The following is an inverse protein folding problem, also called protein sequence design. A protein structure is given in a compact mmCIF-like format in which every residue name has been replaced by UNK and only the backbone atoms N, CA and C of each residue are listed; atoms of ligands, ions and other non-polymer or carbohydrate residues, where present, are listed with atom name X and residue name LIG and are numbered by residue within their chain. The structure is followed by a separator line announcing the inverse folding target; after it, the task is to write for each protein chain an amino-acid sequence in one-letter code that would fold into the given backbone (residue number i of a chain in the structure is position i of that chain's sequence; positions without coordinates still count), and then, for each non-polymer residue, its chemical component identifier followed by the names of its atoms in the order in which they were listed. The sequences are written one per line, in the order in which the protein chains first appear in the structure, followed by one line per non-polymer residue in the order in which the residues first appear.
data_IF_786111206763
#
_entry.id   IF_786111206763
#
_cell.length_a   1.000
_cell.length_b   1.000
_cell.length_c   1.000
_cell.angle_alpha   90.00
_cell.angle_beta   90.00
_cell.angle_gamma   90.00
#
_symmetry.space_group_name_H-M   'P 1'
#
loop_
_entity.id
_entity.type
_entity.pdbx_description
1 polymer ?
#
# COMPACT_ATOMS: atom_id res chain seq x y z
N UNK A 1 -20.37 56.35 39.22
CA UNK A 1 -19.32 55.21 38.10
C UNK A 1 -19.32 53.83 38.90
N UNK A 2 -20.98 54.16 39.75
CA UNK A 2 -21.11 52.76 40.67
C UNK A 2 -22.74 51.94 40.62
N UNK A 3 -23.31 52.78 39.81
CA UNK A 3 -24.74 52.36 39.89
C UNK A 3 -25.14 51.14 38.94
N UNK A 4 -24.30 51.44 37.18
CA UNK A 4 -24.06 50.33 36.47
C UNK A 4 -23.93 48.87 36.88
N UNK A 5 -22.36 49.36 37.44
CA UNK A 5 -21.52 48.18 38.29
C UNK A 5 -22.96 47.27 39.16
N UNK A 6 -23.37 48.02 40.17
CA UNK A 6 -24.39 47.24 40.98
C UNK A 6 -25.62 46.62 40.22
N UNK A 7 -26.53 47.32 39.19
CA UNK A 7 -27.79 46.93 38.89
C UNK A 7 -27.15 45.62 37.62
N UNK A 8 -25.96 46.03 37.51
CA UNK A 8 -25.19 44.70 36.46
C UNK A 8 -24.49 43.26 36.94
N UNK A 9 -24.67 43.70 38.78
CA UNK A 9 -23.48 42.87 39.53
C UNK A 9 -24.34 41.28 39.64
N UNK A 10 -26.00 41.76 39.67
CA UNK A 10 -26.63 40.27 39.52
C UNK A 10 -26.59 39.54 38.16
N UNK A 11 -26.23 40.04 36.99
CA UNK A 11 -26.04 39.41 35.67
C UNK A 11 -24.70 38.81 35.41
N UNK A 12 -23.23 39.66 36.47
CA UNK A 12 -22.12 39.34 35.84
C UNK A 12 -22.20 37.65 37.27
N UNK A 13 -22.69 38.07 38.07
CA UNK A 13 -22.70 37.02 39.32
C UNK A 13 -23.41 35.45 38.41
N UNK A 14 -24.46 35.93 37.72
CA UNK A 14 -25.38 34.75 37.24
C UNK A 14 -24.61 34.11 36.32
N UNK A 15 -23.66 35.17 35.41
CA UNK A 15 -23.20 34.54 33.95
C UNK A 15 -21.92 33.83 34.90
N UNK A 16 -21.51 34.30 35.80
CA UNK A 16 -20.17 33.44 36.73
C UNK A 16 -20.73 32.08 37.31
N UNK A 17 -21.98 32.31 37.90
CA UNK A 17 -22.60 30.93 38.21
C UNK A 17 -22.70 29.85 37.23
N UNK A 18 -22.94 30.35 36.03
CA UNK A 18 -23.42 29.49 35.23
C UNK A 18 -22.00 28.84 34.22
N UNK A 19 -21.24 29.89 34.35
CA UNK A 19 -19.85 29.37 34.16
C UNK A 19 -18.88 28.23 35.49
N UNK A 20 -18.99 28.68 36.28
CA UNK A 20 -18.53 27.77 36.70
C UNK A 20 -19.45 26.38 36.98
N UNK A 21 -20.51 26.04 36.89
CA UNK A 21 -21.41 24.89 36.45
C UNK A 21 -21.13 24.48 35.25
N UNK A 22 -20.95 25.21 34.02
CA UNK A 22 -20.65 24.62 32.72
C UNK A 22 -19.46 24.22 32.56
N UNK A 23 -18.74 24.62 32.91
CA UNK A 23 -16.80 24.77 33.05
C UNK A 23 -16.53 23.48 32.86
N UNK A 24 -16.43 22.97 33.87
CA UNK A 24 -15.93 21.55 34.79
C UNK A 24 -17.10 20.69 34.03
N UNK A 25 -18.25 20.58 33.87
CA UNK A 25 -19.34 19.94 33.38
C UNK A 25 -18.49 19.73 31.59
N UNK A 26 -18.54 20.51 30.79
CA UNK A 26 -17.75 21.03 29.37
C UNK A 26 -16.10 20.54 29.53
N UNK A 27 -15.63 20.57 30.58
CA UNK A 27 -14.24 19.54 30.68
C UNK A 27 -14.43 18.53 30.06
N UNK A 28 -14.99 18.36 31.49
CA UNK A 28 -15.23 16.36 32.10
C UNK A 28 -15.66 15.57 30.74
N UNK A 29 -16.39 16.47 29.51
CA UNK A 29 -16.94 15.89 28.67
C UNK A 29 -16.82 16.08 27.02
N UNK A 30 -15.62 16.84 27.27
CA UNK A 30 -14.92 17.48 26.26
C UNK A 30 -14.89 16.86 25.08
N UNK A 31 -14.54 15.38 24.82
CA UNK A 31 -14.56 14.48 24.22
C UNK A 31 -15.48 13.72 23.10
N UNK A 32 -16.88 13.58 24.46
CA UNK A 32 -18.55 13.41 23.30
C UNK A 32 -18.72 14.54 22.97
N UNK A 33 -18.58 15.40 23.67
CA UNK A 33 -19.41 17.29 23.03
C UNK A 33 -18.76 16.93 22.03
N UNK A 34 -17.42 17.28 21.44
CA UNK A 34 -16.67 17.50 20.19
C UNK A 34 -17.01 16.42 19.52
N UNK A 35 -17.49 15.07 19.30
CA UNK A 35 -17.80 14.29 18.98
C UNK A 35 -19.03 14.44 18.51
N UNK A 36 -19.98 14.53 19.26
CA UNK A 36 -21.17 14.71 19.43
C UNK A 36 -21.52 15.96 17.86
N UNK A 37 -20.80 17.51 18.12
CA UNK A 37 -20.38 18.23 17.59
C UNK A 37 -20.11 18.00 15.54
N UNK A 38 -18.75 17.20 15.83
CA UNK A 38 -18.65 16.76 14.48
C UNK A 38 -19.51 16.23 13.81
N UNK A 39 -20.14 14.90 14.81
CA UNK A 39 -21.10 13.94 13.94
C UNK A 39 -22.29 14.89 13.47
N UNK A 40 -22.50 15.52 14.33
CA UNK A 40 -24.09 16.81 13.87
C UNK A 40 -23.53 18.07 12.56
N UNK A 41 -22.11 18.16 12.71
CA UNK A 41 -21.82 19.21 11.83
C UNK A 41 -21.86 18.31 10.68
N UNK A 42 -20.88 17.00 10.11
CA UNK A 42 -20.77 15.70 9.12
C UNK A 42 -22.19 15.53 8.79
N UNK A 43 -23.01 15.59 9.63
CA UNK A 43 -24.50 15.11 9.13
C UNK A 43 -25.35 16.52 8.30
N UNK A 44 -24.74 17.73 9.15
CA UNK A 44 -25.37 18.98 8.15
C UNK A 44 -24.70 19.04 6.54
N UNK A 45 -23.62 18.84 6.70
CA UNK A 45 -22.73 18.95 5.42
C UNK A 45 -22.58 18.75 4.70
N UNK A 46 -23.36 17.15 4.47
CA UNK A 46 -23.36 16.43 3.12
C UNK A 46 -21.85 15.45 3.33
N UNK A 47 -21.42 14.41 3.88
CA UNK A 47 -20.57 13.66 3.42
C UNK A 47 -20.23 13.13 2.53
N UNK A 48 -19.88 13.18 1.97
CA UNK A 48 -18.40 13.70 1.74
C UNK A 48 -18.06 15.29 0.83
N UNK A 49 -17.44 15.95 1.30
CA UNK A 49 -17.08 17.52 0.54
C UNK A 49 -16.18 17.51 0.04
N UNK A 50 -16.27 17.41 -1.21
CA UNK A 50 -14.63 17.93 -2.17
C UNK A 50 -14.25 19.27 -1.82
N UNK A 51 -15.40 19.91 -1.78
CA UNK A 51 -14.72 21.56 -1.69
C UNK A 51 -14.04 21.77 -0.50
N UNK A 52 -14.09 21.08 0.65
CA UNK A 52 -13.44 21.25 1.70
C UNK A 52 -12.21 20.80 1.44
N UNK A 53 -11.94 19.62 1.05
CA UNK A 53 -11.29 18.20 0.90
C UNK A 53 -9.87 19.57 0.03
N UNK A 54 -10.19 20.11 -1.08
CA UNK A 54 -9.65 21.03 -2.32
C UNK A 54 -9.03 22.10 -1.47
N UNK A 55 -9.74 22.72 -0.19
CA UNK A 55 -9.45 24.04 0.42
C UNK A 55 -8.52 23.40 1.50
N UNK A 56 -8.29 22.56 2.06
CA UNK A 56 -7.33 21.69 2.80
C UNK A 56 -6.37 21.05 2.35
N UNK A 57 -6.01 20.59 0.51
CA UNK A 57 -4.70 20.46 -0.13
C UNK A 57 -4.86 21.75 -0.53
N UNK A 58 -5.32 22.84 -0.87
CA UNK A 58 -4.52 23.91 -1.54
C UNK A 58 -4.05 25.03 -0.06
N UNK A 59 -4.62 24.50 0.76
CA UNK A 59 -3.50 25.08 2.12
C UNK A 59 -2.38 24.28 2.63
N UNK A 60 -2.62 22.78 2.02
CA UNK A 60 -0.39 22.01 2.42
C UNK A 60 -0.17 22.34 1.32
N UNK A 61 -0.84 22.32 -0.28
CA UNK A 61 0.53 22.93 -0.94
C UNK A 61 0.72 24.42 -0.72
N UNK A 62 0.17 25.39 -0.18
CA UNK A 62 1.03 26.89 -0.18
C UNK A 62 2.00 26.60 1.00
N UNK A 63 2.09 25.55 2.00
CA UNK A 63 3.17 25.54 3.22
C UNK A 63 4.17 24.87 2.39
N UNK A 64 4.21 24.18 1.40
CA UNK A 64 5.28 23.80 0.53
C UNK A 64 5.68 24.64 -0.66
N UNK A 65 4.77 25.17 -1.14
CA UNK A 65 5.30 26.14 -1.83
C UNK A 65 5.67 27.87 -0.96
N UNK A 66 5.43 27.95 -0.05
CA UNK A 66 6.23 29.39 0.36
C UNK A 66 7.68 28.61 1.09
N UNK A 67 7.90 27.42 1.25
CA UNK A 67 9.04 27.42 1.58
C UNK A 67 10.02 26.51 -0.13
N UNK A 68 9.52 26.67 -0.90
CA UNK A 68 10.26 26.34 -2.44
C UNK A 68 10.42 27.63 -3.19
N UNK A 69 9.52 29.07 -2.39
CA UNK A 69 9.49 30.46 -2.78
C UNK A 69 10.59 31.14 -2.82
N UNK A 70 10.91 30.61 -1.36
CA UNK A 70 11.95 30.98 -0.60
C UNK A 70 13.36 30.90 -0.74
N UNK A 71 13.23 30.62 -1.89
CA UNK A 71 15.10 30.49 -2.59
C UNK A 71 14.81 30.69 -3.60
N UNK A 72 14.21 31.29 -4.18
CA UNK A 72 14.00 31.92 -5.83
C UNK A 72 14.51 33.45 -5.71
N UNK A 73 15.12 33.97 -4.34
CA UNK A 73 15.53 35.29 -4.33
C UNK A 73 16.79 35.34 -4.74
N UNK A 74 17.37 35.15 -6.02
CA UNK A 74 18.47 34.31 -6.74
C UNK A 74 19.73 35.86 -5.97
N UNK A 75 19.20 37.26 -5.63
CA UNK A 75 20.21 38.43 -5.26
C UNK A 75 20.15 37.92 -3.79
N UNK A 76 19.04 37.23 -2.97
CA UNK A 76 19.42 37.11 -0.96
C UNK A 76 19.95 35.83 -1.19
N UNK A 77 20.13 34.48 -1.98
CA UNK A 77 20.94 33.28 -2.38
C UNK A 77 22.28 33.89 -2.79
N UNK A 78 22.71 34.85 -3.57
CA UNK A 78 24.18 35.55 -3.62
C UNK A 78 24.96 36.12 -2.19
N UNK A 79 23.79 36.76 -2.16
CA UNK A 79 24.04 37.71 -0.58
C UNK A 79 24.35 36.64 0.33
N UNK A 80 23.54 35.83 0.37
CA UNK A 80 23.93 34.93 1.56
C UNK A 80 25.16 33.93 1.88
N UNK A 81 25.16 33.68 0.32
CA UNK A 81 26.45 33.23 -0.17
C UNK A 81 28.23 33.65 0.44
N UNK A 82 28.27 35.13 0.18
CA UNK A 82 28.77 36.06 0.19
C UNK A 82 28.98 37.01 2.12
N UNK A 83 28.12 36.46 2.64
CA UNK A 83 27.85 37.04 4.00
C UNK A 83 28.63 35.48 4.98
N UNK A 84 28.08 34.59 4.37
CA UNK A 84 28.85 33.03 5.00
C UNK A 84 29.51 32.69 5.48
N UNK A 85 31.03 33.56 5.19
CA UNK A 85 32.22 33.27 5.64
C UNK A 85 32.14 33.12 7.48
N UNK A 86 30.93 33.83 8.01
CA UNK A 86 31.44 33.82 9.46
C UNK A 86 30.28 33.20 10.42
N UNK A 87 29.15 32.41 9.91
CA UNK A 87 28.16 31.37 10.64
C UNK A 87 28.40 30.32 10.15
N UNK A 88 28.35 29.36 10.96
CA UNK A 88 28.02 27.39 10.66
C UNK A 88 26.75 27.92 10.47
N UNK A 89 25.56 28.15 9.90
CA UNK A 89 24.37 27.90 9.40
C UNK A 89 23.92 27.93 8.13
N UNK A 90 24.12 26.46 7.65
CA UNK A 90 24.44 25.97 6.75
C UNK A 90 23.90 26.55 5.23
N UNK A 91 23.56 27.11 4.33
CA UNK A 91 22.81 27.45 3.16
C UNK A 91 21.45 26.57 3.27
N UNK A 92 20.35 27.39 3.46
CA UNK A 92 18.96 26.50 3.21
C UNK A 92 18.08 26.45 2.13
N UNK A 93 18.62 25.30 1.44
CA UNK A 93 17.76 25.05 0.36
C UNK A 93 16.78 24.91 0.03
N UNK A 94 15.87 25.29 -1.43
CA UNK A 94 14.93 25.09 -1.54
C UNK A 94 14.72 23.60 -0.83
N UNK A 95 12.79 23.76 -0.83
CA UNK A 95 11.82 22.20 -0.88
C UNK A 95 11.95 21.62 -1.84
N UNK A 96 12.55 20.37 -1.72
CA UNK A 96 12.51 19.93 -2.95
C UNK A 96 12.26 18.10 -2.03
N UNK A 97 10.56 17.60 -2.21
CA UNK A 97 10.10 16.54 -1.81
C UNK A 97 11.29 15.28 -2.30
N UNK A 98 11.44 15.20 -3.40
CA UNK A 98 12.37 13.83 -3.62
C UNK A 98 13.94 13.95 -3.42
N UNK A 99 14.25 15.33 -3.11
CA UNK A 99 15.95 15.20 -2.16
C UNK A 99 15.91 14.89 -0.55
N UNK A 100 14.53 15.32 -0.17
CA UNK A 100 13.72 14.70 1.37
C UNK A 100 13.68 13.28 1.00
N UNK A 101 12.78 12.72 0.53
CA UNK A 101 12.92 11.31 0.24
C UNK A 101 14.25 10.62 0.25
N UNK A 102 15.62 11.26 -0.77
CA UNK A 102 16.60 10.56 -1.06
C UNK A 102 17.40 10.24 0.13
N UNK A 103 17.01 11.56 0.99
CA UNK A 103 17.68 12.20 2.69
C UNK A 103 17.42 10.74 3.48
N UNK A 104 15.90 10.78 2.88
CA UNK A 104 14.94 9.37 4.16
C UNK A 104 15.93 8.19 3.69
N UNK A 105 16.00 7.80 2.77
CA UNK A 105 16.29 6.19 2.07
C UNK A 105 17.84 6.56 2.48
N UNK A 106 18.33 7.60 2.27
CA UNK A 106 20.15 6.97 3.17
C UNK A 106 20.16 6.70 4.25
N UNK A 107 19.74 7.29 4.87
CA UNK A 107 19.48 7.22 6.75
C UNK A 107 18.98 5.90 7.11
N UNK A 108 17.92 5.25 6.54
CA UNK A 108 17.19 4.14 6.35
C UNK A 108 18.50 2.71 6.14
N UNK A 109 19.00 3.04 5.05
CA UNK A 109 19.97 2.26 4.34
C UNK A 109 21.18 2.01 5.57
N UNK A 110 21.45 2.79 6.18
CA UNK A 110 22.99 2.94 7.00
C UNK A 110 22.04 2.52 8.79
N UNK A 111 20.77 2.56 9.00
CA UNK A 111 20.11 1.54 9.69
C UNK A 111 19.65 0.41 9.72
N UNK A 112 19.80 -0.34 8.87
CA UNK A 112 19.32 -1.41 8.79
C UNK A 112 20.49 -2.60 7.42
N UNK A 113 21.46 -2.90 8.09
CA UNK A 113 22.34 -4.10 7.15
C UNK A 113 20.86 -5.39 7.66
N UNK A 114 19.99 -5.41 6.36
CA UNK A 114 19.50 -6.73 6.02
C UNK A 114 18.99 -6.47 4.35
N UNK A 115 19.73 -6.83 3.55
CA UNK A 115 20.04 -7.09 2.45
C UNK A 115 19.03 -8.32 1.52
N UNK A 116 17.87 -8.27 2.15
CA UNK A 116 16.97 -9.64 1.57
C UNK A 116 15.52 -8.96 1.29
N UNK A 117 15.10 -7.92 1.30
CA UNK A 117 13.71 -7.75 0.86
C UNK A 117 13.80 -6.70 -0.45
N UNK A 118 14.82 -6.25 -1.03
CA UNK A 118 14.68 -5.29 -2.65
C UNK A 118 15.38 -6.46 -3.13
N UNK A 119 14.52 -7.77 -3.90
CA UNK A 119 14.31 -8.04 -4.64
C UNK A 119 13.17 -7.35 -5.79
N UNK A 120 13.67 -6.52 -6.99
CA UNK A 120 12.72 -5.79 -7.70
C UNK A 120 12.06 -6.58 -8.33
N UNK A 121 10.32 -6.26 -9.32
CA UNK A 121 10.25 -6.66 -9.95
C UNK A 121 10.78 -6.67 -11.39
N UNK A 122 10.28 -7.35 -12.38
CA UNK A 122 10.83 -7.67 -13.83
C UNK A 122 10.67 -5.90 -14.48
N UNK A 123 9.80 -5.27 -14.33
CA UNK A 123 9.57 -4.33 -14.69
C UNK A 123 9.76 -2.89 -14.23
N UNK A 124 10.74 -3.05 -13.01
CA UNK A 124 11.02 -2.42 -12.55
C UNK A 124 13.03 -2.27 -12.52
N UNK A 125 12.94 -3.80 -13.03
CA UNK A 125 14.31 -4.40 -13.82
C UNK A 125 14.66 -3.86 -15.21
N UNK A 126 13.34 -3.57 -15.85
CA UNK A 126 13.83 -2.94 -17.44
C UNK A 126 13.57 -1.65 -17.31
N UNK A 127 13.13 -0.80 -16.74
CA UNK A 127 12.88 0.59 -16.38
C UNK A 127 14.69 1.26 -15.68
N UNK A 128 15.12 0.06 -14.67
CA UNK A 128 16.35 0.37 -14.34
C UNK A 128 17.65 0.89 -15.39
N UNK A 129 17.59 0.47 -16.16
CA UNK A 129 18.88 0.46 -17.29
C UNK A 129 18.85 2.27 -17.84
N UNK A 130 17.35 2.89 -17.83
CA UNK A 130 17.42 3.99 -17.99
C UNK A 130 16.78 5.41 -16.93
N UNK A 131 16.74 4.88 -15.60
CA UNK A 131 16.23 5.93 -15.03
C UNK A 131 17.51 6.33 -14.20
N UNK A 132 17.59 8.18 -14.40
CA UNK A 132 18.56 8.28 -13.41
C UNK A 132 18.66 8.22 -11.81
N UNK A 133 18.29 7.54 -11.13
CA UNK A 133 17.57 7.26 -9.73
C UNK A 133 18.37 6.22 -9.83
N UNK A 134 19.16 4.85 -10.16
CA UNK A 134 20.39 4.45 -9.99
C UNK A 134 20.97 3.84 -11.12
N UNK A 135 21.92 4.86 -11.50
CA UNK A 135 23.30 4.73 -11.97
C UNK A 135 24.29 4.44 -10.35
N UNK A 136 24.89 3.30 -11.08
CA UNK A 136 25.66 2.54 -9.75
C UNK A 136 26.66 3.40 -9.44
N UNK A 137 26.55 3.13 -8.09
CA UNK A 137 27.34 4.72 -7.05
C UNK A 137 28.96 3.97 -7.76
N UNK A 138 29.41 4.96 -8.58
CA UNK A 138 31.03 4.33 -8.18
C UNK A 138 31.56 4.90 -7.16
N UNK A 139 32.32 4.45 -5.88
CA UNK A 139 32.62 4.29 -4.83
C UNK A 139 33.64 5.42 -5.17
N UNK A 140 33.83 6.33 -5.76
CA UNK A 140 35.17 7.90 -5.78
C UNK A 140 34.73 9.06 -6.18
N UNK A 141 35.07 9.70 -4.73
CA UNK A 141 35.74 11.06 -4.58
C UNK A 141 34.22 11.65 -3.68
N UNK A 142 34.69 11.80 -2.41
CA UNK A 142 33.82 13.42 -1.66
C UNK A 142 33.86 14.33 -2.21
N UNK A 143 32.63 14.97 -2.89
CA UNK A 143 32.78 16.66 -2.87
C UNK A 143 31.37 17.33 -2.17
N UNK A 144 32.01 17.60 -0.63
CA UNK A 144 30.99 17.97 0.06
C UNK A 144 31.19 19.18 -0.44
N UNK A 145 29.80 19.90 -0.75
CA UNK A 145 29.24 20.97 -0.92
C UNK A 145 27.93 21.50 -1.39
N UNK A 146 26.75 20.79 -0.06
CA UNK A 146 25.73 21.36 0.24
C UNK A 146 25.53 20.70 1.61
N UNK A 147 24.52 21.40 2.47
CA UNK A 147 23.86 20.77 3.80
C UNK A 147 23.80 19.45 3.99
N UNK A 148 24.25 19.22 4.91
CA UNK A 148 24.22 17.78 5.65
C UNK A 148 23.12 17.69 5.62
N UNK A 149 22.75 16.12 4.95
CA UNK A 149 21.46 15.57 4.63
C UNK A 149 20.89 15.73 5.83
N UNK A 150 21.19 15.37 6.85
CA UNK A 150 20.12 15.63 8.38
C UNK A 150 20.09 17.19 8.49
N UNK A 151 20.87 17.97 8.56
CA UNK A 151 20.64 19.59 8.48
C UNK A 151 19.54 20.33 7.35
N UNK A 152 19.75 19.59 6.59
CA UNK A 152 18.20 19.90 5.06
C UNK A 152 17.30 19.29 5.63
N UNK A 153 17.06 18.26 5.97
CA UNK A 153 16.13 17.46 6.28
C UNK A 153 15.01 17.84 7.83
N UNK A 154 16.13 17.92 8.55
CA UNK A 154 15.33 18.98 9.95
C UNK A 154 14.96 20.23 9.65
N UNK A 155 15.46 20.72 8.38
CA UNK A 155 14.98 22.60 8.25
C UNK A 155 13.72 22.31 7.66
N UNK A 156 13.40 21.45 7.07
CA UNK A 156 12.61 21.10 5.75
C UNK A 156 10.71 20.40 6.45
N UNK A 157 11.12 19.64 7.64
CA UNK A 157 10.56 18.30 8.15
C UNK A 157 9.39 18.90 8.85
N UNK A 158 9.40 20.13 9.43
CA UNK A 158 8.07 20.81 10.08
C UNK A 158 7.49 21.32 9.11
N UNK A 159 7.63 22.06 8.03
CA UNK A 159 6.53 22.22 7.32
C UNK A 159 5.82 20.98 6.38
N UNK A 160 6.78 19.97 6.30
CA UNK A 160 6.31 18.62 5.45
C UNK A 160 5.46 17.91 6.19
N UNK A 161 5.62 18.02 7.57
CA UNK A 161 4.81 17.36 9.04
C UNK A 161 3.40 18.37 8.51
N UNK A 162 3.25 19.87 8.65
CA UNK A 162 1.93 20.54 8.71
C UNK A 162 1.46 20.54 7.36
N UNK A 163 1.67 19.93 6.30
CA UNK A 163 1.24 19.73 5.37
C UNK A 163 0.61 18.46 5.01
N UNK A 164 1.53 17.08 5.85
CA UNK A 164 0.61 16.05 6.21
C UNK A 164 -0.66 16.13 6.70
N UNK A 165 -0.31 16.77 8.20
CA UNK A 165 -1.57 17.46 8.77
C UNK A 165 -3.12 17.64 7.75
N UNK A 166 -2.16 18.44 6.99
CA UNK A 166 -3.92 19.22 5.99
C UNK A 166 -3.96 17.82 4.98
N UNK A 167 -3.42 17.40 4.01
CA UNK A 167 -3.66 16.15 3.77
C UNK A 167 -4.60 15.45 4.36
N UNK A 168 -4.06 14.61 6.14
CA UNK A 168 -4.85 13.87 6.25
C UNK A 168 -6.23 14.31 6.72
N UNK A 169 -6.28 15.68 7.11
CA UNK A 169 -7.48 16.08 7.44
C UNK A 169 -8.35 16.29 6.17
N UNK A 170 -8.19 16.35 4.65
CA UNK A 170 -8.75 16.57 3.59
C UNK A 170 -8.76 15.14 3.27
N UNK A 171 -8.22 14.16 3.50
CA UNK A 171 -8.83 12.85 3.48
C UNK A 171 -9.59 12.61 4.08
N UNK A 172 -10.20 12.76 5.21
CA UNK A 172 -11.86 12.77 5.63
C UNK A 172 -12.66 13.48 4.61
N UNK A 173 -12.38 14.18 3.85
CA UNK A 173 -13.66 14.68 3.07
C UNK A 173 -13.18 14.51 2.01
N UNK A 174 -12.52 13.97 1.60
CA UNK A 174 -12.50 13.82 -0.10
C UNK A 174 -13.16 12.69 -0.78
N UNK A 175 -13.79 11.54 0.01
CA UNK A 175 -15.20 10.51 -0.67
C UNK A 175 -13.77 9.68 -1.41
N UNK A 176 -14.47 9.77 -2.61
CA UNK A 176 -14.05 8.60 -3.48
C UNK A 176 -12.89 9.42 -4.74
N UNK A 177 -12.13 10.85 -4.47
CA UNK A 177 -11.27 11.37 -4.70
C UNK A 177 -9.89 10.60 -4.44
N UNK A 178 -8.82 10.48 -5.33
CA UNK A 178 -7.84 9.92 -5.53
C UNK A 178 -6.52 11.20 -4.77
N UNK A 179 -7.01 12.44 -4.95
CA UNK A 179 -5.78 13.45 -4.88
C UNK A 179 -5.25 13.60 -3.35
N UNK A 180 -5.91 13.60 -1.93
CA UNK A 180 -5.88 13.44 -1.31
C UNK A 180 -4.47 11.86 -0.86
N UNK A 181 -5.14 11.13 -0.70
CA UNK A 181 -3.69 9.91 -0.71
C UNK A 181 -2.75 10.31 -2.13
N UNK A 182 -2.86 10.64 -2.96
CA UNK A 182 -1.57 10.64 -3.74
C UNK A 182 -0.59 11.76 -3.20
N UNK A 183 -0.88 12.83 -2.51
CA UNK A 183 -0.48 13.71 -2.07
C UNK A 183 0.01 13.38 -0.95
N UNK A 184 -0.22 12.68 0.02
CA UNK A 184 -0.13 11.67 1.32
C UNK A 184 0.95 11.10 1.22
N UNK A 185 1.36 10.30 0.10
CA UNK A 185 2.12 9.43 -0.12
C UNK A 185 3.58 10.38 -0.87
N UNK A 186 3.27 11.39 -1.71
CA UNK A 186 4.67 12.13 -1.83
C UNK A 186 5.07 12.92 -0.65
N UNK A 187 4.03 13.19 0.32
CA UNK A 187 4.75 13.74 1.65
C UNK A 187 5.48 12.94 2.91
N UNK A 188 4.73 11.82 3.03
CA UNK A 188 5.01 10.60 3.85
C UNK A 188 6.49 9.89 3.46
N UNK A 189 6.71 9.62 1.94
CA UNK A 189 8.07 9.12 1.48
C UNK A 189 8.86 10.53 2.05
N UNK A 190 8.97 11.83 1.66
CA UNK A 190 9.66 12.51 2.04
C UNK A 190 10.07 13.07 3.75
N UNK A 191 9.08 12.21 4.67
CA UNK A 191 8.48 12.43 6.10
C UNK A 191 9.48 11.00 6.37
N UNK A 192 9.74 9.85 5.90
CA UNK A 192 10.04 8.82 6.44
C UNK A 192 9.00 8.10 7.06
N UNK A 193 7.63 8.35 6.62
CA UNK A 193 6.28 7.58 6.98
C UNK A 193 5.45 6.75 6.49
N UNK A 194 6.07 5.43 5.93
CA UNK A 194 5.30 4.93 5.00
C UNK A 194 4.14 4.14 5.41
N UNK A 195 4.26 4.49 6.76
CA UNK A 195 3.07 3.69 7.08
C UNK A 195 1.15 4.50 6.93
N UNK A 196 1.94 6.12 6.89
CA UNK A 196 0.80 6.94 6.78
C UNK A 196 0.03 6.75 4.88
N UNK A 197 0.90 6.72 4.46
CA UNK A 197 0.42 5.79 3.10
C UNK A 197 -0.18 5.03 3.02
N UNK A 198 0.00 3.82 3.91
CA UNK A 198 -1.06 2.77 4.12
C UNK A 198 -2.65 3.11 4.47
N UNK A 199 -2.46 4.09 5.24
CA UNK A 199 -3.34 4.25 6.32
C UNK A 199 -4.66 5.14 4.84
N UNK A 200 -3.65 5.57 3.71
CA UNK A 200 -4.14 6.88 3.19
C UNK A 200 -5.16 6.09 2.48
N UNK A 201 -4.56 5.18 1.48
CA UNK A 201 -4.81 4.32 0.58
C UNK A 201 -6.49 3.12 0.85
N UNK A 202 -5.91 2.88 2.19
CA UNK A 202 -6.95 2.11 3.47
C UNK A 202 -8.48 2.74 3.08
N UNK A 203 -8.07 3.86 3.83
CA UNK A 203 -9.18 5.12 3.94
C UNK A 203 -10.01 4.88 2.71
N UNK A 204 -9.16 5.64 1.50
CA UNK A 204 -9.73 6.18 0.39
C UNK A 204 -10.81 4.50 -0.13
N UNK A 205 -10.11 3.04 -0.31
CA UNK A 205 -10.85 2.28 -0.46
C UNK A 205 -12.53 1.91 0.47
N UNK A 206 -12.15 2.49 1.86
CA UNK A 206 -13.30 1.89 2.17
C UNK A 206 -14.26 3.48 2.08
N UNK A 207 -13.78 4.62 2.01
CA UNK A 207 -14.91 5.94 1.90
C UNK A 207 -15.08 5.59 0.57
N UNK A 208 -14.73 5.36 -0.54
CA UNK A 208 -15.08 4.88 -1.71
C UNK A 208 -16.62 4.02 -1.69
N UNK A 209 -16.36 3.07 -1.33
CA UNK A 209 -17.20 1.61 -0.97
C UNK A 209 -18.26 2.11 0.04
N UNK A 210 -18.24 3.06 0.98
CA UNK A 210 -19.47 3.44 1.75
C UNK A 210 -20.05 4.49 0.96
N UNK A 211 -19.03 5.53 -0.03
CA UNK A 211 -20.11 6.36 -0.53
C UNK A 211 -20.91 5.79 -1.70
N UNK A 212 -20.38 5.06 -2.46
CA UNK A 212 -21.32 4.06 -3.59
C UNK A 212 -22.24 3.21 -3.09
N UNK A 213 -22.03 2.58 -1.77
CA UNK A 213 -23.35 1.90 -0.87
C UNK A 213 -24.02 2.76 -0.50
N UNK A 214 -24.06 3.73 0.09
CA UNK A 214 -24.59 5.12 0.27
C UNK A 214 -25.76 5.14 -0.84
N UNK A 215 -25.36 5.87 -1.85
CA UNK A 215 -25.93 6.05 -3.27
C UNK A 215 -26.94 5.04 -3.71
N UNK A 216 -26.63 3.81 -3.65
CA UNK A 216 -27.20 2.80 -4.30
C UNK A 216 -28.20 2.32 -3.12
N UNK A 217 -28.34 3.09 -1.93
CA UNK A 217 -29.47 2.03 -0.99
C UNK A 217 -30.22 3.67 -1.21
N UNK A 218 -30.02 4.90 -1.08
CA UNK A 218 -30.75 6.10 -1.70
C UNK A 218 -31.34 5.88 -3.04
N UNK A 219 -30.89 4.97 -4.06
CA UNK A 219 -31.63 4.42 -5.09
C UNK A 219 -32.49 3.41 -5.21
N UNK A 220 -32.45 3.24 -3.93
CA UNK A 220 -33.01 1.39 -3.85
C UNK A 220 -32.78 0.55 -4.78
N UNK A 221 -31.44 0.57 -4.45
CA UNK A 221 -30.44 -0.53 -5.83
C UNK A 221 -30.33 -1.65 -4.88
N UNK A 222 -29.91 -1.68 -3.94
CA UNK A 222 -29.46 -2.62 -2.78
C UNK A 222 -30.47 -3.38 -2.50
N UNK A 223 -30.90 -4.61 -2.39
CA UNK A 223 -31.59 -5.34 -2.03
C UNK A 223 -31.55 -5.71 -0.31
N UNK A 224 -32.70 -5.91 0.20
CA UNK A 224 -32.48 -6.34 1.83
C UNK A 224 -32.01 -7.98 2.19
N UNK A 225 -32.09 -7.38 3.28
CA UNK A 225 -31.49 -9.20 3.63
C UNK A 225 -29.87 -9.66 2.94
N UNK A 226 -29.36 -8.83 2.23
CA UNK A 226 -27.86 -9.12 1.54
C UNK A 226 -27.06 -9.50 3.00
N UNK A 227 -26.00 -10.24 3.09
CA UNK A 227 -24.49 -10.51 3.89
C UNK A 227 -24.02 -9.11 3.37
N UNK A 228 -22.58 -8.94 4.25
CA UNK A 228 -21.68 -8.31 3.83
C UNK A 228 -20.74 -8.43 2.72
N UNK A 229 -20.69 -9.54 2.67
CA UNK A 229 -19.96 -9.96 1.11
C UNK A 229 -20.94 -9.43 0.45
N UNK A 230 -21.87 -10.07 0.29
CA UNK A 230 -23.06 -9.91 -0.96
C UNK A 230 -23.17 -8.00 -1.07
N UNK A 231 -23.39 -7.20 -0.52
CA UNK A 231 -23.37 -6.00 -0.24
C UNK A 231 -22.35 -5.33 -0.73
N UNK A 232 -21.20 -6.01 -0.45
CA UNK A 232 -19.48 -5.81 -0.87
C UNK A 232 -20.07 -6.07 -2.64
N UNK A 233 -19.79 -6.97 -3.40
CA UNK A 233 -19.86 -7.47 -4.30
C UNK A 233 -20.88 -6.51 -5.51
N UNK A 234 -22.34 -5.83 -4.94
CA UNK A 234 -22.96 -5.52 -5.27
C UNK A 234 -22.24 -3.77 -5.46
N UNK A 235 -21.24 -3.25 -4.45
CA UNK A 235 -20.64 -1.99 -4.15
C UNK A 235 -19.41 -2.11 -5.65
N UNK A 236 -18.64 -3.04 -5.79
CA UNK A 236 -17.70 -3.28 -6.15
C UNK A 236 -18.32 -3.56 -8.32
N UNK A 237 -19.40 -3.91 -8.13
CA UNK A 237 -19.97 -4.07 -9.72
C UNK A 237 -20.29 -2.93 -9.73
N UNK A 238 -20.48 -1.79 -9.32
CA UNK A 238 -21.06 -0.59 -9.48
C UNK A 238 -19.88 0.37 -9.71
N UNK A 239 -18.64 -0.05 -8.82
CA UNK A 239 -17.57 1.00 -9.34
C UNK A 239 -16.90 0.55 -10.81
N UNK A 240 -17.02 -1.11 -10.66
CA UNK A 240 -16.28 -1.43 -12.01
C UNK A 240 -17.37 -1.30 -13.03
N UNK A 241 -18.33 -1.01 -13.07
CA UNK A 241 -19.24 0.11 -14.17
C UNK A 241 -19.29 1.13 -14.65
N UNK A 242 -18.35 2.11 -13.59
CA UNK A 242 -18.48 3.36 -13.48
C UNK A 242 -20.02 4.17 -13.10
N UNK A 243 -21.09 3.05 -12.82
CA UNK A 243 -22.07 3.81 -12.77
C UNK A 243 -22.01 5.18 -11.84
N UNK A 244 -20.84 5.58 -11.01
CA UNK A 244 -21.26 6.78 -10.55
C UNK A 244 -19.81 7.93 -11.26
N UNK A 245 -20.52 8.89 -11.71
CA UNK A 245 -19.56 9.96 -12.07
C UNK A 245 -17.97 10.52 -11.69
N UNK A 246 -18.43 10.22 -10.05
CA UNK A 246 -17.30 10.74 -9.42
C UNK A 246 -16.33 9.59 -8.62
N UNK A 247 -16.14 8.63 -9.29
CA UNK A 247 -16.14 6.98 -8.84
C UNK A 247 -15.11 6.49 -10.05
N UNK A 248 -13.55 6.58 -10.20
CA UNK A 248 -13.38 5.78 -11.20
C UNK A 248 -12.70 4.32 -10.59
N UNK A 249 -13.40 3.41 -11.34
CA UNK A 249 -12.77 2.15 -11.36
C UNK A 249 -11.36 1.95 -10.82
N UNK A 250 -10.14 2.81 -11.99
CA UNK A 250 -9.29 2.64 -12.08
C UNK A 250 -8.33 3.29 -10.92
N UNK A 251 -8.62 4.46 -10.28
CA UNK A 251 -8.35 5.02 -9.01
C UNK A 251 -8.82 4.05 -7.57
N UNK A 252 -9.72 3.08 -8.17
CA UNK A 252 -9.82 2.64 -7.02
C UNK A 252 -8.92 1.33 -6.94
N UNK A 253 -8.73 1.13 -8.26
CA UNK A 253 -7.66 -0.43 -8.32
C UNK A 253 -6.35 0.02 -8.09
N UNK A 254 -5.84 1.46 -8.25
CA UNK A 254 -4.25 2.29 -7.91
C UNK A 254 -4.39 1.77 -6.48
N UNK A 255 -5.43 2.19 -5.70
CA UNK A 255 -5.55 1.80 -4.14
C UNK A 255 -5.35 0.79 -3.62
N UNK A 256 -5.76 0.20 -4.23
CA UNK A 256 -5.77 -1.40 -3.41
C UNK A 256 -4.40 -2.00 -3.94
N UNK A 257 -3.92 -1.59 -5.17
CA UNK A 257 -2.19 -1.82 -5.76
C UNK A 257 -1.23 -1.33 -5.23
N UNK A 258 -0.96 -0.38 -4.58
CA UNK A 258 -0.44 0.98 -3.59
C UNK A 258 -0.75 -0.30 -2.12
N UNK A 259 -1.64 -0.17 -1.97
CA UNK A 259 -1.39 -1.41 -0.45
C UNK A 259 -0.97 -2.45 -0.34
N UNK A 260 -0.70 -3.17 -1.39
CA UNK A 260 -0.08 -4.62 -1.77
C UNK A 260 1.59 -4.45 -1.96
N UNK A 261 2.27 -3.16 -2.97
CA UNK A 261 3.25 -2.68 -3.06
C UNK A 261 3.98 -2.12 -1.95
N UNK A 262 3.47 -0.82 -0.94
CA UNK A 262 4.09 -0.56 -0.47
C UNK A 262 4.79 -1.33 0.51
N UNK A 263 3.46 -2.30 1.49
CA UNK A 263 3.49 -3.19 2.41
C UNK A 263 4.11 -4.61 2.52
N UNK A 264 4.54 -4.86 1.07
CA UNK A 264 5.20 -6.34 0.59
C UNK A 264 4.23 -7.34 1.81
N UNK A 265 3.16 -7.21 1.97
CA UNK A 265 2.50 -8.09 2.87
C UNK A 265 2.26 -7.93 4.34
N UNK A 266 3.99 -7.00 5.06
CA UNK A 266 4.45 -7.21 6.40
C UNK A 266 3.33 -6.70 7.32
N UNK A 267 2.86 -5.33 6.81
CA UNK A 267 1.78 -4.81 7.76
C UNK A 267 0.66 -5.13 7.54
N UNK A 268 0.32 -6.01 7.04
CA UNK A 268 -1.35 -6.44 7.45
C UNK A 268 -2.17 -7.57 7.85
N UNK A 269 -2.95 -7.86 8.42
CA UNK A 269 -3.35 -9.09 9.18
C UNK A 269 -3.52 -10.37 7.93
N UNK A 270 -3.25 -11.28 8.14
CA UNK A 270 -3.31 -12.41 6.46
C UNK A 270 -4.89 -11.94 6.05
N UNK A 271 -6.10 -11.58 6.99
CA UNK A 271 -7.41 -11.89 6.57
C UNK A 271 -7.87 -10.66 5.82
N UNK A 272 -6.42 -9.69 6.50
CA UNK A 272 -7.37 -8.14 5.96
C UNK A 272 -6.30 -8.16 4.29
N UNK A 273 -4.88 -8.91 4.46
CA UNK A 273 -4.56 -9.06 2.28
C UNK A 273 -5.53 -9.80 2.08
N UNK A 274 -6.29 -11.06 2.09
CA UNK A 274 -7.12 -11.65 1.41
C UNK A 274 -8.30 -10.97 1.37
N UNK A 275 -8.81 -9.99 2.15
CA UNK A 275 -9.77 -9.42 1.94
C UNK A 275 -9.53 -7.97 0.84
N UNK A 276 -8.10 -7.80 0.26
CA UNK A 276 -7.31 -6.78 -0.67
C UNK A 276 -7.78 -7.76 -1.71
N UNK A 277 -7.13 -8.44 -1.75
CA UNK A 277 -6.97 -9.56 -2.80
C UNK A 277 -8.26 -10.15 -3.23
N UNK A 278 -8.75 -10.36 -2.72
CA UNK A 278 -10.20 -10.72 -3.50
C UNK A 278 -11.08 -9.11 -4.14
N UNK A 279 -10.76 -8.23 -3.39
CA UNK A 279 -11.29 -6.83 -4.48
C UNK A 279 -10.23 -6.85 -5.59
N UNK A 280 -8.97 -6.75 -5.85
CA UNK A 280 -8.07 -6.93 -6.98
C UNK A 280 -8.85 -7.88 -7.95
N UNK A 281 -8.57 -9.11 -7.47
CA UNK A 281 -9.32 -10.08 -8.41
C UNK A 281 -10.71 -9.61 -9.20
N UNK A 282 -11.52 -9.30 -8.77
CA UNK A 282 -12.57 -8.76 -8.98
C UNK A 282 -13.02 -7.57 -10.27
N UNK A 283 -11.82 -7.10 -9.91
CA UNK A 283 -11.46 -6.03 -10.84
C UNK A 283 -10.54 -5.93 -12.39
N UNK A 284 -8.93 -6.69 -11.53
CA UNK A 284 -8.36 -7.49 -13.00
C UNK A 284 -9.18 -8.22 -13.78
N UNK A 285 -10.34 -9.02 -13.13
CA UNK A 285 -11.04 -9.78 -14.32
C UNK A 285 -10.38 -11.04 -14.86
N UNK A 286 -10.77 -12.18 -15.02
CA UNK A 286 -10.42 -13.48 -15.03
C UNK A 286 -9.05 -13.67 -16.49
N UNK A 287 -9.27 -12.84 -17.64
CA UNK A 287 -8.75 -12.74 -18.53
C UNK A 287 -7.45 -12.22 -19.19
N UNK A 288 -6.92 -11.49 -17.53
CA UNK A 288 -5.62 -10.43 -17.86
C UNK A 288 -5.04 -11.53 -17.20
N UNK A 289 -3.52 -11.02 -17.43
CA UNK A 289 -2.49 -12.10 -17.21
C UNK A 289 -1.98 -11.90 -15.60
N UNK A 290 -2.65 -10.69 -14.96
CA UNK A 290 -2.33 -10.30 -13.84
C UNK A 290 -3.10 -11.07 -12.68
N UNK A 291 -4.16 -11.54 -13.54
CA UNK A 291 -5.21 -12.49 -12.48
C UNK A 291 -4.19 -13.58 -12.04
N UNK A 292 -3.68 -14.10 -12.65
CA UNK A 292 -3.08 -15.46 -12.72
C UNK A 292 -1.94 -14.90 -11.72
N UNK A 293 -1.49 -14.07 -11.87
CA UNK A 293 -0.34 -13.61 -10.36
C UNK A 293 -0.58 -13.32 -9.12
N UNK A 294 -2.15 -12.82 -9.07
CA UNK A 294 -2.69 -12.57 -8.29
C UNK A 294 -3.56 -13.54 -7.18
N UNK A 295 -3.80 -14.18 -8.20
CA UNK A 295 -4.01 -16.03 -7.68
C UNK A 295 -3.06 -16.38 -7.17
N UNK A 296 -1.80 -17.05 -7.40
CA UNK A 296 -0.98 -16.97 -6.93
C UNK A 296 -0.59 -16.40 -5.59
N UNK A 297 -0.35 -15.12 -5.73
CA UNK A 297 0.21 -14.57 -4.32
C UNK A 297 -0.92 -15.00 -3.14
N UNK A 298 -2.51 -14.99 -3.72
CA UNK A 298 -3.16 -14.82 -3.01
C UNK A 298 -3.28 -16.55 -2.27
N UNK A 299 -3.00 -17.21 -3.26
CA UNK A 299 -2.64 -18.70 -2.87
C UNK A 299 -1.44 -19.17 -1.96
N UNK A 300 -0.25 -18.10 -1.93
CA UNK A 300 0.56 -17.91 -1.16
C UNK A 300 0.66 -17.80 0.37
N UNK A 301 -0.79 -16.60 0.23
CA UNK A 301 -1.08 -16.42 1.76
C UNK A 301 -2.12 -17.18 2.53
N UNK A 302 -2.76 -18.08 1.39
CA UNK A 302 -3.99 -19.46 2.26
C UNK A 302 -2.49 -20.32 2.80
N UNK A 303 -1.75 -20.39 1.98
CA UNK A 303 -0.52 -21.60 2.00
C UNK A 303 0.22 -21.16 3.38
N UNK A 304 0.39 -20.26 3.68
CA UNK A 304 0.70 -19.31 4.83
C UNK A 304 -0.07 -19.64 6.51
N UNK A 305 -1.45 -19.25 5.66
CA UNK A 305 -2.40 -19.78 6.77
C UNK A 305 -3.01 -20.57 7.29
N UNK A 306 -2.39 -21.89 6.23
CA UNK A 306 -2.76 -23.08 6.51
C UNK A 306 -1.86 -24.00 7.64
N UNK A 307 -0.82 -23.10 7.96
CA UNK A 307 0.23 -23.54 9.24
C UNK A 307 -0.63 -23.80 10.32
N UNK A 308 -1.95 -22.69 10.79
CA UNK A 308 -2.66 -22.87 11.63
C UNK A 308 -3.85 -23.29 11.45
N UNK A 309 -4.41 -23.57 10.63
CA UNK A 309 -5.43 -23.92 10.22
C UNK A 309 -5.64 -25.11 8.79
N UNK A 310 -5.66 -26.35 8.79
CA UNK A 310 -5.16 -26.88 7.80
C UNK A 310 -6.50 -27.08 6.09
N UNK A 311 -7.54 -26.59 6.74
CA UNK A 311 -8.22 -25.95 5.81
C UNK A 311 -7.81 -25.19 4.51
N UNK A 312 -7.04 -24.50 5.20
CA UNK A 312 -6.58 -22.97 4.42
C UNK A 312 -5.46 -23.67 3.57
N UNK A 313 -4.80 -24.97 3.38
CA UNK A 313 -4.13 -25.50 2.64
C UNK A 313 -4.60 -26.43 1.44
N UNK A 314 -5.97 -26.55 1.84
CA UNK A 314 -7.07 -26.84 0.37
C UNK A 314 -7.40 -25.40 -0.38
N UNK A 315 -7.57 -24.51 0.22
CA UNK A 315 -7.96 -22.95 -0.38
C UNK A 315 -6.70 -22.64 -1.33
N UNK A 316 -5.49 -22.95 -0.82
CA UNK A 316 -4.48 -22.73 -1.53
C UNK A 316 -3.82 -23.55 -2.33
N UNK A 317 -4.07 -24.91 -2.21
CA UNK A 317 -4.51 -25.52 -3.54
C UNK A 317 -5.44 -25.19 -4.57
N UNK A 318 -6.51 -24.73 -4.19
CA UNK A 318 -7.57 -24.50 -5.38
C UNK A 318 -6.75 -23.44 -5.78
N UNK A 319 -6.53 -22.62 -5.23
CA UNK A 319 -6.37 -20.90 -5.75
C UNK A 319 -4.58 -21.64 -7.14
N UNK A 320 -3.95 -22.28 -6.34
CA UNK A 320 -2.67 -22.62 -7.38
C UNK A 320 -2.91 -23.29 -8.59
N UNK A 321 -4.67 -24.18 -8.18
CA UNK A 321 -5.01 -25.03 -9.69
C UNK A 321 -5.37 -23.99 -10.56
N UNK A 322 -5.67 -22.53 -10.09
CA UNK A 322 -6.26 -21.57 -10.78
C UNK A 322 -5.52 -20.77 -11.30
N UNK A 323 -4.37 -20.14 -11.26
CA UNK A 323 -3.31 -19.72 -11.07
C UNK A 323 -2.04 -20.22 -12.50
N UNK A 324 -2.32 -22.05 -12.37
CA UNK A 324 -1.71 -22.55 -13.33
C UNK A 324 -2.14 -22.94 -14.56
N UNK A 325 -3.55 -22.26 -14.63
CA UNK A 325 -4.38 -22.17 -15.86
C UNK A 325 -3.81 -21.15 -16.90
N UNK A 326 -2.77 -21.19 -17.62
CA UNK A 326 -2.41 -19.67 -18.55
C UNK A 326 -2.61 -20.06 -20.05
N UNK A 327 -3.87 -20.87 -20.23
CA UNK A 327 -4.48 -20.68 -21.38
C UNK A 327 -5.81 -19.46 -21.47
N UNK A 328 -5.70 -18.92 -20.05
CA UNK A 328 -6.57 -17.71 -19.65
C UNK A 328 -5.91 -16.31 -20.07
N UNK A 329 -4.50 -16.71 -19.85
CA UNK A 329 -3.59 -15.28 -20.11
C UNK A 329 -3.21 -15.60 -21.93
N UNK A 330 -3.25 -16.87 -22.48
CA UNK A 330 -2.47 -16.92 -23.73
C UNK A 330 -3.23 -16.47 -24.49
N UNK A 331 -4.33 -15.43 -25.20
CA UNK A 331 -4.73 -15.35 -26.25
C UNK A 331 -4.16 -13.56 -26.32
N UNK A 332 -3.41 -12.63 -25.70
CA UNK A 332 -2.62 -11.66 -25.71
C UNK A 332 -1.34 -11.41 -26.52
N UNK A 333 -1.32 -10.74 -27.06
CA UNK A 333 -0.51 -10.73 -28.56
C UNK A 333 1.09 -10.67 -28.04
N UNK A 334 1.49 -9.85 -26.88
CA UNK A 334 2.46 -9.73 -26.44
C UNK A 334 3.28 -10.52 -25.09
N UNK A 335 2.90 -11.88 -25.46
CA UNK A 335 3.67 -12.06 -24.48
C UNK A 335 4.61 -13.22 -24.46
N UNK A 336 5.11 -12.61 -23.14
CA UNK A 336 6.42 -13.18 -22.50
C UNK A 336 5.85 -14.89 -22.49
N UNK A 337 6.20 -16.07 -23.61
CA UNK A 337 5.83 -17.43 -23.28
C UNK A 337 6.46 -18.02 -22.16
N UNK A 338 7.70 -17.72 -22.14
CA UNK A 338 8.68 -18.26 -21.71
C UNK A 338 8.53 -18.27 -20.06
N UNK A 339 8.08 -16.65 -19.23
CA UNK A 339 8.12 -16.59 -17.93
C UNK A 339 6.51 -17.28 -17.83
N UNK A 340 5.45 -16.80 -18.20
CA UNK A 340 3.90 -18.03 -18.14
C UNK A 340 4.13 -19.31 -18.31
N UNK A 341 5.16 -20.59 -18.83
CA UNK A 341 5.37 -21.59 -18.61
C UNK A 341 5.92 -22.08 -17.10
N UNK A 342 7.06 -20.84 -16.61
CA UNK A 342 7.72 -20.95 -15.42
C UNK A 342 6.73 -20.54 -14.45
N UNK A 343 5.69 -19.62 -14.81
CA UNK A 343 4.50 -19.71 -14.03
C UNK A 343 3.78 -20.75 -13.45
N UNK A 344 3.41 -21.38 -14.72
CA UNK A 344 2.50 -22.29 -14.56
C UNK A 344 3.24 -23.69 -13.53
N UNK A 345 4.71 -23.75 -14.00
CA UNK A 345 5.41 -24.29 -13.27
C UNK A 345 5.49 -24.23 -11.66
N UNK A 346 5.54 -22.98 -11.13
CA UNK A 346 5.89 -22.97 -9.79
C UNK A 346 4.22 -23.05 -9.04
N UNK A 347 3.56 -22.58 -10.00
CA UNK A 347 2.09 -23.18 -9.39
C UNK A 347 2.03 -24.00 -8.85
N UNK A 348 1.78 -25.15 -10.30
CA UNK A 348 1.72 -26.56 -9.99
C UNK A 348 2.73 -27.32 -8.44
N UNK A 349 4.17 -26.67 -8.48
CA UNK A 349 5.09 -27.54 -7.76
C UNK A 349 4.31 -26.60 -6.45
N UNK A 350 3.91 -25.84 -6.16
CA UNK A 350 2.86 -24.50 -5.07
C UNK A 350 1.64 -25.85 -5.10
N UNK A 351 1.06 -26.35 -5.99
CA UNK A 351 -0.32 -27.08 -5.78
C UNK A 351 0.00 -28.38 -4.88
N UNK A 352 1.23 -29.19 -5.62
CA UNK A 352 1.62 -30.38 -5.14
C UNK A 352 1.91 -30.27 -3.69
N UNK A 353 2.80 -28.89 -3.07
CA UNK A 353 3.18 -28.61 -1.95
C UNK A 353 1.69 -28.52 -0.80
N UNK A 354 1.09 -27.86 -1.39
CA UNK A 354 0.10 -28.02 -0.58
C UNK A 354 -0.91 -29.25 -0.13
N UNK A 355 -1.28 -29.93 -1.30
CA UNK A 355 -1.26 -31.53 -1.22
C UNK A 355 -0.67 -32.21 -0.22
N UNK A 356 0.58 -31.78 -0.35
CA UNK A 356 1.59 -32.68 0.47
C UNK A 356 1.25 -32.49 2.06
N UNK A 357 1.22 -30.90 2.55
CA UNK A 357 0.66 -30.96 3.57
C UNK A 357 -0.44 -30.88 4.19
N UNK A 358 -1.61 -31.08 3.44
CA UNK A 358 -2.58 -31.94 3.81
C UNK A 358 -2.65 -33.31 3.80
N UNK A 359 -1.39 -34.18 3.58
CA UNK A 359 -1.36 -35.39 3.89
C UNK A 359 -1.54 -36.45 2.42
N UNK A 360 -2.16 -35.71 1.17
CA UNK A 360 -2.66 -36.03 0.18
C UNK A 360 -1.45 -36.50 -0.77
N UNK A 361 -0.57 -37.33 -0.23
CA UNK A 361 0.30 -37.69 -1.00
C UNK A 361 0.09 -38.20 -2.28
N UNK A 362 -0.40 -38.85 -2.45
CA UNK A 362 -1.13 -39.55 -3.96
C UNK A 362 -1.56 -38.57 -5.07
N UNK A 363 -2.02 -37.63 -4.61
CA UNK A 363 -2.63 -36.09 -5.78
C UNK A 363 -1.52 -35.26 -5.28
N UNK A 364 -0.37 -35.21 -4.80
CA UNK A 364 1.05 -34.01 -4.39
C UNK A 364 1.98 -35.27 -5.92
N UNK A 365 1.94 -36.44 -6.03
CA UNK A 365 2.55 -37.03 -6.69
C UNK A 365 1.63 -36.95 -7.95
N UNK A 366 1.04 -37.14 -8.23
CA UNK A 366 0.75 -37.29 -9.55
C UNK A 366 0.70 -35.89 -10.19
N UNK A 367 0.20 -35.13 -9.55
CA UNK A 367 1.24 -33.18 -10.37
C UNK A 367 2.79 -33.54 -10.29
N UNK A 368 3.19 -33.87 -9.40
CA UNK A 368 4.57 -33.74 -9.42
C UNK A 368 5.34 -34.73 -10.96
N UNK A 369 4.44 -35.89 -11.03
CA UNK A 369 5.18 -36.43 -12.29
C UNK A 369 4.91 -35.99 -13.92
N UNK A 370 3.48 -35.27 -13.66
CA UNK A 370 2.73 -34.08 -14.47
C UNK A 370 3.95 -33.01 -14.87
N UNK A 371 4.39 -32.67 -13.96
CA UNK A 371 6.16 -31.63 -14.06
C UNK A 371 7.29 -32.24 -14.75
N UNK A 372 7.68 -33.48 -14.75
CA UNK A 372 8.77 -34.17 -14.98
C UNK A 372 9.14 -33.75 -16.06
N UNK A 373 7.68 -33.12 -17.52
CA UNK A 373 8.36 -33.64 -18.88
C UNK A 373 8.39 -32.33 -19.28
N UNK A 374 8.00 -31.11 -17.85
CA UNK A 374 8.16 -29.81 -18.07
C UNK A 374 9.13 -28.85 -17.65
N UNK A 375 10.26 -29.78 -17.06
CA UNK A 375 11.41 -29.69 -15.68
C UNK A 375 12.27 -28.61 -17.43
N UNK A 376 12.52 -28.55 -18.13
CA UNK A 376 12.89 -28.11 -19.69
C UNK A 376 12.07 -26.42 -19.64
N UNK A 377 11.34 -26.29 -19.59
CA UNK A 377 10.44 -24.85 -19.41
C UNK A 377 10.98 -23.56 -18.09
N UNK A 378 11.85 -24.76 -17.56
CA UNK A 378 12.38 -23.71 -16.06
C UNK A 378 14.14 -23.28 -16.85
N UNK A 379 14.39 -22.91 -17.57
CA UNK A 379 15.53 -22.79 -18.61
C UNK A 379 16.10 -20.87 -17.50
N UNK A 380 17.56 -21.17 -18.05
CA UNK A 380 18.16 -19.99 -17.05
C UNK A 380 17.71 -18.81 -18.19
N UNK A 381 17.29 -18.86 -19.64
CA UNK A 381 16.77 -17.44 -20.30
C UNK A 381 15.51 -16.99 -19.87
N UNK A 382 14.70 -17.97 -19.17
CA UNK A 382 13.67 -17.94 -18.81
C UNK A 382 13.38 -17.67 -17.10
N UNK A 383 14.08 -17.67 -16.11
CA UNK A 383 14.27 -17.77 -14.81
C UNK A 383 15.51 -17.15 -14.65
N UNK A 384 16.65 -16.73 -14.83
CA UNK A 384 17.74 -16.32 -14.68
C UNK A 384 18.36 -17.29 -13.73
N UNK A 385 19.13 -16.59 -12.75
CA UNK A 385 20.21 -17.53 -12.01
C UNK A 385 18.79 -18.37 -10.75
N UNK A 386 17.72 -18.30 -10.72
CA UNK A 386 16.22 -19.05 -9.67
C UNK A 386 16.63 -20.37 -10.39
N UNK A 387 16.95 -20.89 -11.36
CA UNK A 387 16.69 -21.95 -12.11
C UNK A 387 17.02 -23.51 -11.07
N UNK A 388 18.26 -22.89 -9.97
CA UNK A 388 18.85 -23.86 -9.33
C UNK A 388 18.01 -24.16 -8.15
N UNK A 389 17.47 -22.92 -7.60
CA UNK A 389 16.05 -22.88 -6.45
C UNK A 389 14.86 -23.49 -6.80
N UNK A 390 14.23 -23.54 -8.21
CA UNK A 390 13.30 -24.19 -8.34
C UNK A 390 12.88 -25.53 -8.81
N UNK A 391 14.38 -25.94 -9.03
CA UNK A 391 14.48 -27.74 -9.20
C UNK A 391 14.88 -28.11 -8.08
N UNK A 392 15.98 -27.55 -7.38
CA UNK A 392 16.01 -27.72 -5.97
C UNK A 392 14.78 -28.06 -4.94
N UNK A 393 13.87 -27.10 -5.15
CA UNK A 393 12.42 -27.49 -4.47
C UNK A 393 11.42 -28.27 -4.64
N UNK A 394 11.63 -28.35 -6.38
CA UNK A 394 10.60 -29.61 -7.44
C UNK A 394 11.44 -31.06 -6.67
N UNK A 395 12.75 -31.38 -6.31
CA UNK A 395 13.40 -32.71 -6.14
C UNK A 395 13.07 -32.92 -4.77
N UNK A 396 13.61 -32.02 -4.13
CA UNK A 396 13.74 -32.06 -2.60
C UNK A 396 11.99 -32.28 -1.80
N UNK A 397 10.79 -31.71 -3.39
CA UNK A 397 9.60 -31.99 -2.48
C UNK A 397 8.97 -33.39 -2.72
N UNK A 398 9.36 -33.86 -4.32
CA UNK A 398 9.22 -35.46 -4.57
C UNK A 398 9.66 -36.28 -3.90
N UNK A 399 11.33 -36.07 -3.40
CA UNK A 399 11.81 -37.14 -2.56
C UNK A 399 11.01 -37.20 -1.23
N UNK A 400 10.50 -35.96 -0.88
CA UNK A 400 9.39 -36.04 0.63
C UNK A 400 8.23 -37.06 0.37
N UNK A 401 7.66 -36.59 -0.66
CA UNK A 401 6.41 -37.53 -1.26
C UNK A 401 6.24 -39.03 -1.36
N UNK A 402 7.61 -39.39 -2.02
CA UNK A 402 7.61 -40.60 -2.33
C UNK A 402 8.30 -41.57 -1.08
N UNK A 403 9.22 -40.84 -0.44
CA UNK A 403 9.60 -41.61 0.88
C UNK A 403 8.12 -41.58 1.94
N UNK A 404 7.03 -40.51 2.18
CA UNK A 404 5.78 -40.59 2.64
C UNK A 404 4.88 -41.71 2.18
N UNK A 405 5.03 -41.91 0.58
CA UNK A 405 4.41 -43.44 -0.12
C UNK A 405 4.97 -44.42 0.08
N UNK A 406 6.33 -44.57 0.82
CA UNK A 406 7.07 -45.85 1.07
C UNK A 406 7.96 -46.26 -0.38
N UNK A 407 8.04 -45.46 -1.39
CA UNK A 407 8.86 -45.50 -2.44
C UNK A 407 10.63 -45.41 -1.99
N UNK A 408 10.77 -45.79 -1.45
CA UNK A 408 12.52 -45.45 -1.06
C UNK A 408 13.29 -45.36 -2.01
N UNK A 409 13.85 -46.85 -3.16
CA UNK A 409 14.14 -46.48 -4.40
C UNK A 409 13.69 -45.26 -5.33
N UNK A 410 12.79 -44.99 -5.57
CA UNK A 410 12.46 -43.80 -6.36
C UNK A 410 13.15 -42.78 -5.64
N UNK A 411 12.76 -42.44 -4.75
CA UNK A 411 13.20 -40.98 -3.83
C UNK A 411 14.45 -41.05 -3.68
N UNK A 412 15.78 -42.10 -3.77
CA UNK A 412 17.11 -42.12 -3.47
C UNK A 412 17.49 -42.00 -4.92
N UNK A 413 16.93 -41.95 -6.06
CA UNK A 413 17.35 -42.12 -7.64
C UNK A 413 17.63 -40.36 -7.60
N UNK A 414 16.55 -39.78 -7.00
CA UNK A 414 16.64 -38.44 -6.97
C UNK A 414 17.88 -37.66 -7.14
N UNK A 415 18.58 -36.76 -7.68
CA UNK A 415 19.75 -36.56 -7.31
C UNK A 415 19.76 -36.08 -6.04
N UNK A 416 20.36 -35.65 -4.99
CA UNK A 416 20.82 -34.48 -3.52
C UNK A 416 22.03 -33.12 -4.76
N UNK A 417 20.96 -32.56 -4.71
CA UNK A 417 21.41 -31.36 -4.95
C UNK A 417 21.75 -30.04 -4.10
N UNK A 418 23.10 -30.82 -3.55
CA UNK A 418 23.84 -29.86 -2.54
C UNK A 418 24.08 -28.16 -2.68
#
# INVERSE_FOLDING_TARGET
MNQIFRENLKYILAVLIVWAITFPWILRNKDTILAKITLTYNSFFGYPNPRIAHQLIAKGDAVLEGRKDSGTDLFQTIRQFFTAEDTNKGTILPLDLALMEKSCLYFRSKEHVEDHFLELTWREKASEWGSPLFQRMAPQGELLLGPHPKEYWNSHIEAVLTALDYYKRALRFSGPELIAPKKIESVAWASCRPNEILLAYKTHMVETETYVLKQLTDLQKVPSGLSAVQKRSVVLSSIKRSDFSEVSANDYLESLLRQILLTGMKNFSPREMDDVYERILYFVGSDEKEYLKFKFRRAELYFQLGKEESNDYQKAANEFKEASNIQLASELEDINLPALLVHEFESKLKQAESYHKLKENNKSLVILDSLKSKLRNVDERSVGGKKDEILKAYHNLNRSVLRKLGRYEEADEIPFNE
#
